data_IF_856954134234
#
_entry.id   IF_856954134234
#
_cell.length_a   1.000
_cell.length_b   1.000
_cell.length_c   1.000
_cell.angle_alpha   90.00
_cell.angle_beta   90.00
_cell.angle_gamma   90.00
#
_symmetry.space_group_name_H-M   'P 1'
#
loop_
_entity.id
_entity.type
_entity.pdbx_description
1 polymer ?
#
# COMPACT_ATOMS: atom_id res chain seq x y z
N UNK A 1 -24.88 18.36 -9.92
CA UNK A 1 -24.24 19.47 -11.07
C UNK A 1 -23.91 20.65 -10.32
N UNK A 2 -25.53 21.32 -10.01
CA UNK A 2 -24.89 22.70 -9.74
C UNK A 2 -23.96 22.66 -8.12
N UNK A 3 -24.08 21.92 -6.96
CA UNK A 3 -22.65 21.91 -6.31
C UNK A 3 -21.60 21.72 -6.86
N UNK A 4 -21.30 21.39 -7.89
CA UNK A 4 -20.21 20.97 -8.40
C UNK A 4 -19.34 22.47 -9.13
N UNK A 5 -20.48 23.11 -9.88
CA UNK A 5 -20.49 24.40 -10.32
C UNK A 5 -19.94 25.29 -9.74
N UNK A 6 -21.15 25.08 -8.21
CA UNK A 6 -20.44 26.17 -7.14
C UNK A 6 -19.25 26.43 -6.75
N UNK A 7 -18.68 24.97 -6.56
CA UNK A 7 -16.84 24.55 -6.09
C UNK A 7 -16.44 25.10 -7.08
N UNK A 8 -16.58 25.06 -8.67
CA UNK A 8 -15.51 24.91 -9.31
C UNK A 8 -15.44 26.71 -9.92
N UNK A 9 -16.72 27.55 -9.23
CA UNK A 9 -16.33 29.29 -9.37
C UNK A 9 -15.39 29.70 -8.91
N UNK A 10 -14.78 29.20 -7.39
CA UNK A 10 -13.66 29.56 -6.81
C UNK A 10 -12.51 29.19 -7.52
N UNK A 11 -11.45 30.05 -8.11
CA UNK A 11 -10.23 29.80 -8.75
C UNK A 11 -9.53 29.27 -8.11
N UNK A 12 -9.46 29.30 -6.82
CA UNK A 12 -8.70 28.18 -5.96
C UNK A 12 -8.66 26.69 -6.27
N UNK A 13 -10.28 26.35 -6.62
CA UNK A 13 -10.49 25.48 -6.94
C UNK A 13 -10.40 24.69 -8.42
N UNK A 14 -9.55 23.67 -8.41
CA UNK A 14 -9.05 23.08 -9.89
C UNK A 14 -9.98 21.50 -10.18
N UNK A 15 -10.08 21.73 -11.06
CA UNK A 15 -11.04 19.36 -11.33
C UNK A 15 -9.73 18.88 -11.12
N UNK A 16 -9.79 17.89 -10.66
CA UNK A 16 -8.82 16.66 -10.54
C UNK A 16 -9.38 15.36 -11.40
N UNK A 17 -8.47 14.54 -12.13
CA UNK A 17 -8.86 13.16 -12.25
C UNK A 17 -8.69 12.40 -11.38
N UNK A 18 -9.21 11.19 -11.57
CA UNK A 18 -8.87 9.85 -10.72
C UNK A 18 -7.59 9.51 -10.79
N UNK A 19 -6.66 9.89 -12.18
CA UNK A 19 -5.62 9.31 -12.40
C UNK A 19 -4.52 10.14 -11.69
N UNK A 20 -5.17 11.31 -11.02
CA UNK A 20 -4.37 12.20 -9.68
C UNK A 20 -4.41 11.15 -8.76
N UNK A 21 -5.36 11.45 -8.38
CA UNK A 21 -5.90 10.83 -7.21
C UNK A 21 -5.89 9.51 -6.65
N UNK A 22 -4.98 8.64 -7.56
CA UNK A 22 -4.85 7.38 -8.06
C UNK A 22 -2.98 7.51 -7.32
N UNK A 23 -2.23 8.39 -8.52
CA UNK A 23 -0.76 8.69 -8.01
C UNK A 23 -0.93 9.23 -6.35
N UNK A 24 -1.39 10.33 -6.21
CA UNK A 24 -1.50 10.63 -4.44
C UNK A 24 -1.51 9.89 -3.88
N UNK A 25 -2.84 9.10 -3.62
CA UNK A 25 -2.84 8.30 -2.62
C UNK A 25 -1.30 7.16 -2.63
N UNK A 26 -1.02 6.17 -3.54
CA UNK A 26 -0.15 5.53 -4.06
C UNK A 26 1.30 6.30 -3.45
N UNK A 27 1.44 7.11 -3.76
CA UNK A 27 2.53 7.80 -2.62
C UNK A 27 2.32 8.14 -1.36
N UNK A 28 1.29 8.91 -0.84
CA UNK A 28 1.17 8.77 0.34
C UNK A 28 1.07 7.31 0.95
N UNK A 29 0.94 6.12 0.41
CA UNK A 29 0.78 4.72 0.97
C UNK A 29 -0.40 3.89 1.41
N UNK A 30 -1.44 5.21 0.85
CA UNK A 30 -2.80 4.50 0.84
C UNK A 30 -3.49 3.41 0.24
N UNK A 31 -3.80 2.48 1.24
CA UNK A 31 -4.62 1.46 0.24
C UNK A 31 -6.00 1.82 -0.81
N UNK A 32 -5.92 1.24 -1.70
CA UNK A 32 -7.02 1.33 -2.23
C UNK A 32 -8.03 0.10 -1.94
N UNK A 33 -9.07 -0.23 -1.74
CA UNK A 33 -10.01 -1.11 -1.72
C UNK A 33 -10.75 -1.52 -2.63
N UNK A 34 -10.52 -2.88 -3.12
CA UNK A 34 -10.49 -3.84 -4.30
C UNK A 34 -9.23 -4.10 -4.69
N UNK A 35 -8.26 -3.34 -4.62
CA UNK A 35 -6.75 -4.13 -4.74
C UNK A 35 -6.14 -4.24 -3.96
N UNK A 36 -5.71 -3.15 -2.91
CA UNK A 36 -4.24 -3.08 -1.87
C UNK A 36 -4.91 -3.94 -0.62
N UNK A 37 -6.52 -4.17 -0.79
CA UNK A 37 -7.16 -4.68 0.56
C UNK A 37 -8.76 -5.00 0.11
N UNK A 38 -9.05 -6.46 0.53
CA UNK A 38 -10.28 -7.08 -0.19
C UNK A 38 -11.01 -7.52 1.24
N UNK A 39 -11.33 -8.24 1.37
CA UNK A 39 -12.65 -9.11 2.32
C UNK A 39 -11.57 -9.86 2.88
N UNK A 40 -10.86 -10.41 2.32
CA UNK A 40 -10.02 -11.84 3.00
C UNK A 40 -8.59 -11.16 3.13
N UNK A 41 -8.40 -9.45 3.45
CA UNK A 41 -6.82 -8.77 4.13
C UNK A 41 -7.71 -8.00 5.28
N UNK A 42 -6.86 -8.62 5.90
CA UNK A 42 -6.93 -7.90 7.76
C UNK A 42 -6.58 -6.30 7.81
N UNK A 43 -7.04 -5.73 8.74
CA UNK A 43 -6.29 -4.37 8.78
C UNK A 43 -5.01 -4.28 9.03
N UNK A 44 -4.39 -5.66 9.80
CA UNK A 44 -2.60 -6.02 10.32
C UNK A 44 -1.97 -6.32 8.84
N UNK A 45 -2.74 -7.06 8.31
CA UNK A 45 -1.87 -7.41 6.69
C UNK A 45 -1.95 -6.01 6.33
N UNK A 46 -3.26 -5.36 5.93
CA UNK A 46 -3.20 -3.69 4.99
C UNK A 46 -2.21 -2.66 5.62
N UNK A 47 -1.58 -2.89 6.54
CA UNK A 47 -0.96 -2.18 7.33
C UNK A 47 -1.40 -0.61 7.75
N UNK A 48 -2.59 -1.17 8.32
CA UNK A 48 -3.76 -0.23 8.94
C UNK A 48 -3.87 -0.29 10.20
N UNK A 49 -3.11 -1.03 11.21
CA UNK A 49 -2.87 -1.49 12.24
C UNK A 49 -3.64 0.12 12.96
N UNK A 50 -3.04 1.43 12.63
CA UNK A 50 -3.20 2.26 13.02
C UNK A 50 -4.61 2.87 13.49
N UNK A 51 -5.36 2.30 12.36
CA UNK A 51 -6.84 2.68 12.28
C UNK A 51 -7.74 2.05 13.50
N UNK A 52 -7.23 1.38 14.45
CA UNK A 52 -7.89 0.51 15.25
C UNK A 52 -7.58 1.29 16.55
N UNK A 53 -8.30 1.59 17.38
CA UNK A 53 -8.29 2.61 18.39
C UNK A 53 -7.45 2.04 19.50
N UNK A 54 -6.68 2.88 20.50
CA UNK A 54 -6.02 1.74 21.25
C UNK A 54 -6.81 1.34 22.43
N UNK A 55 -8.19 1.99 22.67
CA UNK A 55 -9.39 1.88 23.19
C UNK A 55 -9.53 0.84 23.25
N UNK A 56 -9.88 -0.37 21.86
CA UNK A 56 -9.85 -1.62 21.07
C UNK A 56 -9.22 -2.32 21.03
N UNK A 57 -7.75 -2.27 20.81
CA UNK A 57 -6.42 -3.28 20.87
C UNK A 57 -6.49 -4.13 22.05
N UNK A 58 -5.76 -5.06 22.37
CA UNK A 58 -5.15 -6.17 23.54
C UNK A 58 -4.95 -5.37 24.85
N UNK A 59 -5.66 -5.59 25.87
CA UNK A 59 -5.28 -4.51 26.85
C UNK A 59 -6.16 -3.07 26.93
N UNK A 60 -6.94 -2.23 26.10
CA UNK A 60 -7.50 -1.52 26.36
C UNK A 60 -9.09 -2.16 26.85
N UNK A 61 -9.33 -1.08 27.74
CA UNK A 61 -10.92 -0.86 28.14
C UNK A 61 -12.00 -1.43 27.88
N UNK A 62 -11.94 -1.09 26.46
CA UNK A 62 -13.22 -2.15 25.19
C UNK A 62 -12.61 -2.90 24.51
N UNK A 63 -11.77 -3.89 24.52
CA UNK A 63 -10.78 -4.38 23.73
C UNK A 63 -11.41 -5.49 22.90
N UNK A 64 -11.34 -5.46 21.65
CA UNK A 64 -12.18 -6.12 20.55
C UNK A 64 -13.49 -5.55 20.75
N UNK A 65 -15.21 -6.33 20.30
CA UNK A 65 -16.19 -5.72 19.92
C UNK A 65 -16.65 -5.76 18.79
N UNK A 66 -15.93 -6.04 17.87
CA UNK A 66 -16.15 -5.50 16.31
C UNK A 66 -16.05 -6.62 15.53
N UNK A 67 -16.28 -7.06 14.39
CA UNK A 67 -16.46 -8.00 12.98
C UNK A 67 -14.79 -8.85 13.35
N UNK A 68 -14.49 -9.51 13.55
CA UNK A 68 -12.87 -9.98 13.36
C UNK A 68 -12.15 -9.80 14.09
N UNK A 69 -12.46 -9.01 15.51
CA UNK A 69 -11.62 -8.23 16.30
C UNK A 69 -10.79 -9.65 16.95
N UNK A 70 -11.29 -10.88 17.02
CA UNK A 70 -10.42 -11.98 17.64
C UNK A 70 -9.07 -12.11 16.77
N UNK A 71 -8.99 -12.32 15.38
CA UNK A 71 -7.67 -12.60 14.15
C UNK A 71 -7.22 -11.50 14.08
N UNK A 72 -8.13 -10.16 14.15
CA UNK A 72 -7.37 -8.69 13.97
C UNK A 72 -6.49 -8.50 15.44
N UNK A 73 -6.74 -8.27 16.14
CA UNK A 73 -6.07 -8.76 17.28
C UNK A 73 -5.14 -9.39 17.78
N UNK A 74 -5.51 -10.23 17.56
CA UNK A 74 -3.98 -11.54 17.19
C UNK A 74 -2.70 -11.23 16.33
N UNK A 75 -3.55 -10.95 14.79
CA UNK A 75 -2.50 -10.36 14.14
C UNK A 75 -1.37 -8.64 14.67
N UNK A 76 -1.88 -8.10 15.20
CA UNK A 76 -1.85 -6.98 15.66
C UNK A 76 -0.89 -7.33 17.03
N UNK A 77 -0.76 -8.39 17.96
CA UNK A 77 -0.02 -8.71 18.86
C UNK A 77 0.99 -9.59 18.33
N UNK A 78 1.10 -10.39 17.66
CA UNK A 78 1.46 -11.52 17.56
C UNK A 78 2.40 -11.61 15.75
N UNK A 79 1.84 -10.61 15.24
CA UNK A 79 2.32 -10.35 13.79
C UNK A 79 1.30 -11.55 12.73
N UNK A 80 1.08 -9.97 12.03
CA UNK A 80 0.49 -10.82 10.64
C UNK A 80 1.09 -11.84 10.17
N UNK A 81 1.06 -13.05 9.29
CA UNK A 81 1.83 -13.79 7.98
C UNK A 81 2.57 -13.10 7.40
N UNK A 82 1.69 -12.15 6.93
CA UNK A 82 2.06 -11.47 5.52
C UNK A 82 1.77 -10.24 5.81
N UNK A 83 1.88 -8.72 5.05
CA UNK A 83 2.17 -7.95 5.42
C UNK A 83 2.23 -6.46 3.95
N UNK A 84 1.51 -5.64 3.76
CA UNK A 84 1.40 -4.81 2.44
C UNK A 84 2.93 -4.14 2.94
N UNK A 85 3.39 -3.91 2.20
CA UNK A 85 4.95 -3.08 1.47
C UNK A 85 4.85 -1.95 0.91
N UNK A 86 5.73 -1.47 1.00
CA UNK A 86 6.25 -0.43 -0.17
C UNK A 86 7.13 -1.35 -1.01
N UNK A 87 7.26 -1.29 -2.43
CA UNK A 87 8.62 -1.19 -3.51
C UNK A 87 9.00 -0.17 -4.43
N UNK A 88 10.16 -0.33 -4.55
CA UNK A 88 10.79 0.56 -5.46
C UNK A 88 11.14 -0.12 -6.62
N UNK A 89 10.59 0.00 -7.68
CA UNK A 89 11.76 -1.08 -8.98
C UNK A 89 12.72 -0.16 -9.27
N UNK A 90 13.75 -0.90 -9.59
CA UNK A 90 14.70 0.15 -10.36
C UNK A 90 14.65 0.18 -11.95
N UNK A 91 15.02 1.46 -12.09
CA UNK A 91 14.86 2.04 -13.30
C UNK A 91 13.40 2.81 -13.41
N UNK A 92 13.11 3.07 -14.85
CA UNK A 92 11.51 4.11 -15.32
C UNK A 92 10.57 3.22 -15.49
N UNK A 93 10.73 2.07 -15.35
CA UNK A 93 9.23 0.90 -15.53
C UNK A 93 8.81 0.64 -14.52
N UNK A 94 7.20 1.45 -14.67
CA UNK A 94 6.64 0.97 -13.14
C UNK A 94 6.09 -0.26 -13.49
N UNK A 95 5.82 -1.19 -12.41
CA UNK A 95 5.35 -2.14 -11.89
C UNK A 95 4.00 -2.05 -11.46
N UNK A 96 3.12 -2.98 -12.45
CA UNK A 96 1.43 -2.88 -12.44
C UNK A 96 0.58 -3.58 -11.29
N UNK A 97 -0.49 -3.84 -11.16
CA UNK A 97 -1.18 -4.46 -10.41
C UNK A 97 -1.19 -5.66 -11.10
N UNK A 98 -0.79 -7.17 -10.75
CA UNK A 98 -0.63 -8.68 -11.08
C UNK A 98 0.34 -8.72 -11.00
N UNK A 99 1.52 -7.78 -11.24
CA UNK A 99 2.78 -8.12 -11.36
C UNK A 99 3.21 -9.35 -10.85
N UNK A 100 3.84 -10.72 -10.46
CA UNK A 100 4.15 -11.42 -9.71
C UNK A 100 6.01 -10.82 -8.94
N UNK A 101 5.93 -11.06 -8.01
CA UNK A 101 6.79 -10.91 -7.06
C UNK A 101 7.59 -11.84 -6.67
N UNK A 102 8.81 -12.07 -6.95
CA UNK A 102 9.68 -13.48 -6.25
C UNK A 102 10.43 -12.94 -5.62
N UNK A 103 11.23 -14.35 -4.72
CA UNK A 103 11.92 -14.18 -3.63
C UNK A 103 13.55 -14.46 -3.92
N UNK A 104 14.05 -14.36 -5.53
CA UNK A 104 14.77 -14.52 -5.78
C UNK A 104 14.26 -14.08 -7.43
N UNK A 105 16.02 -14.17 -8.48
CA UNK A 105 16.19 -13.68 -9.73
C UNK A 105 15.46 -14.96 -10.06
N UNK A 106 16.61 -16.35 -9.77
CA UNK A 106 17.02 -17.54 -10.50
C UNK A 106 16.67 -18.39 -9.34
N UNK A 107 15.93 -19.66 -9.78
CA UNK A 107 15.00 -20.47 -8.89
C UNK A 107 14.17 -20.26 -7.56
N UNK A 108 14.18 -19.06 -7.84
CA UNK A 108 13.02 -18.19 -6.78
C UNK A 108 11.53 -18.52 -6.77
N UNK A 109 10.74 -18.80 -5.81
CA UNK A 109 9.24 -18.89 -5.55
C UNK A 109 8.83 -17.10 -5.59
N UNK A 110 7.50 -17.55 -6.39
CA UNK A 110 6.99 -16.54 -6.42
C UNK A 110 6.31 -16.65 -4.81
N UNK A 111 6.28 -15.32 -4.15
CA UNK A 111 6.00 -14.82 -3.06
C UNK A 111 4.55 -13.96 -2.93
N UNK A 112 4.40 -13.17 -3.86
CA UNK A 112 3.38 -12.65 -3.58
C UNK A 112 2.92 -11.72 -5.51
N UNK A 113 2.24 -10.62 -5.34
CA UNK A 113 2.09 -9.91 -6.84
C UNK A 113 1.51 -8.39 -6.01
N UNK A 114 1.52 -7.52 -6.89
CA UNK A 114 1.66 -6.16 -6.78
C UNK A 114 0.50 -5.62 -6.83
N UNK A 115 -0.26 -5.24 -5.67
CA UNK A 115 -2.14 -4.53 -5.84
C UNK A 115 -1.81 -3.57 -6.41
N UNK A 116 -0.70 -2.42 -6.28
CA UNK A 116 -0.89 -1.32 -6.63
C UNK A 116 0.40 -0.49 -7.27
N UNK A 117 0.31 0.00 -8.31
CA UNK A 117 1.97 0.28 -8.55
C UNK A 117 1.31 1.51 -10.27
N UNK A 118 2.57 2.27 -9.89
CA UNK A 118 2.71 3.56 -11.10
C UNK A 118 3.46 4.09 -10.93
N UNK A 119 3.83 5.10 -11.59
CA UNK A 119 4.56 6.70 -11.68
C UNK A 119 4.56 7.17 -10.76
N UNK A 120 4.92 7.77 -9.48
CA UNK A 120 4.84 8.74 -8.71
C UNK A 120 5.37 9.90 -8.79
N UNK A 121 4.53 11.24 -9.16
CA UNK A 121 5.50 12.66 -9.69
C UNK A 121 6.11 13.17 -8.62
N UNK A 122 5.80 13.60 -7.48
CA UNK A 122 6.63 13.65 -6.44
C UNK A 122 8.05 13.25 -5.87
N UNK A 123 7.50 11.56 -6.07
CA UNK A 123 8.86 11.02 -5.60
C UNK A 123 9.87 10.70 -7.32
N UNK A 124 9.49 11.07 -8.47
CA UNK A 124 10.18 11.27 -9.51
C UNK A 124 10.31 9.69 -10.26
N UNK A 125 9.92 8.86 -9.63
CA UNK A 125 10.03 7.52 -10.10
C UNK A 125 8.90 6.42 -9.84
N UNK A 126 8.78 5.30 -10.41
CA UNK A 126 7.74 4.30 -10.11
C UNK A 126 7.88 3.62 -8.30
N UNK A 127 6.59 3.54 -8.10
CA UNK A 127 6.40 3.06 -7.02
C UNK A 127 5.27 1.76 -6.88
N UNK A 128 5.47 1.19 -5.77
CA UNK A 128 4.08 0.31 -6.39
C UNK A 128 3.96 -0.65 -4.74
N UNK A 129 2.62 -1.13 -4.44
CA UNK A 129 2.56 -1.62 -3.44
C UNK A 129 2.52 -3.19 -3.21
N UNK A 130 2.78 -4.06 -2.49
CA UNK A 130 2.42 -6.05 -2.45
C UNK A 130 2.24 -6.03 -0.83
N UNK A 131 1.15 -7.27 -1.04
CA UNK A 131 1.48 -7.78 0.42
C UNK A 131 1.94 -9.18 -0.14
N UNK A 132 3.22 -9.04 0.94
CA UNK A 132 3.96 -9.89 0.80
C UNK A 132 4.39 -10.67 2.43
N UNK A 133 5.26 -11.91 2.02
CA UNK A 133 5.49 -12.44 3.51
C UNK A 133 5.68 -11.60 4.71
N UNK A 134 5.81 -11.93 5.82
CA UNK A 134 6.49 -10.88 7.00
C UNK A 134 7.44 -10.96 6.83
N UNK A 135 8.49 -10.39 7.32
CA UNK A 135 9.80 -10.07 7.87
C UNK A 135 10.90 -9.68 6.66
N UNK A 136 10.23 -9.01 5.39
CA UNK A 136 11.08 -8.35 4.96
C UNK A 136 10.96 -6.58 4.87
N UNK A 137 12.13 -6.23 5.10
CA UNK A 137 12.62 -5.18 5.76
C UNK A 137 12.57 -4.03 4.69
N UNK A 138 12.39 -2.73 4.71
CA UNK A 138 13.24 -1.45 3.88
C UNK A 138 14.72 -1.58 3.93
N UNK A 139 14.95 -1.55 2.45
CA UNK A 139 16.57 -2.04 1.34
C UNK A 139 16.64 -3.65 1.16
N UNK A 140 15.49 -4.22 1.95
CA UNK A 140 15.73 -5.78 0.91
C UNK A 140 15.11 -6.01 -0.46
N UNK A 141 15.67 -6.48 -1.25
CA UNK A 141 15.75 -6.93 -2.97
C UNK A 141 14.75 -8.35 -2.93
N UNK A 142 13.93 -7.95 -3.45
CA UNK A 142 12.44 -8.88 -4.26
C UNK A 142 12.70 -8.51 -5.79
N UNK A 143 12.42 -9.75 -6.64
CA UNK A 143 12.08 -9.52 -7.96
C UNK A 143 10.99 -9.38 -8.12
N UNK A 144 10.24 -8.59 -9.12
CA UNK A 144 9.04 -8.29 -9.81
C UNK A 144 9.35 -8.80 -11.34
N UNK A 145 8.37 -9.64 -12.00
CA UNK A 145 8.46 -10.53 -13.17
C UNK A 145 7.40 -9.76 -14.02
N UNK A 146 8.67 -8.83 -15.13
CA UNK A 146 7.94 -8.25 -16.25
C UNK A 146 8.75 -8.69 -17.92
N UNK A 147 7.45 -9.18 -18.39
CA UNK A 147 8.04 -9.27 -19.58
C UNK A 147 8.29 -11.08 -19.87
N UNK A 148 8.26 -11.19 -18.86
CA UNK A 148 9.41 -12.61 -18.96
C UNK A 148 10.73 -12.53 -18.30
N UNK A 149 11.17 -11.41 -18.01
CA UNK A 149 12.28 -11.49 -17.35
C UNK A 149 12.29 -10.57 -15.65
N UNK A 150 12.51 -10.86 -14.89
CA UNK A 150 12.85 -10.41 -12.99
C UNK A 150 13.74 -9.56 -13.22
N UNK A 151 13.18 -8.39 -12.64
CA UNK A 151 14.02 -7.07 -12.43
C UNK A 151 14.25 -7.15 -10.77
N UNK A 152 14.93 -6.51 -10.32
CA UNK A 152 15.17 -6.14 -9.10
C UNK A 152 14.20 -5.04 -8.24
N UNK A 153 13.81 -5.16 -7.31
CA UNK A 153 13.04 -4.00 -6.80
C UNK A 153 12.93 -4.25 -5.10
N UNK A 154 13.55 -3.25 -4.73
CA UNK A 154 13.55 -2.71 -3.37
C UNK A 154 12.48 -2.69 -2.63
N UNK A 155 12.52 -3.12 -1.13
CA UNK A 155 11.41 -2.98 0.11
C UNK A 155 11.70 -1.49 0.21
N UNK A 156 10.36 -0.74 0.31
CA UNK A 156 10.67 0.97 1.09
C UNK A 156 9.90 1.22 1.79
N UNK A 157 9.85 2.07 2.68
CA UNK A 157 9.45 2.91 3.45
C UNK A 157 7.99 2.78 3.04
N UNK A 158 7.01 3.28 3.87
CA UNK A 158 5.56 3.86 3.59
C UNK A 158 5.19 4.99 4.57
N UNK A 159 5.04 6.30 4.58
CA UNK A 159 4.54 7.03 3.02
C UNK A 159 5.78 6.97 2.33
N UNK A 160 5.28 7.03 0.72
CA UNK A 160 6.97 7.14 0.03
C UNK A 160 7.44 8.88 0.09
N UNK A 161 6.23 9.60 0.14
CA UNK A 161 6.22 10.67 0.31
C UNK A 161 5.42 11.11 1.40
N UNK A 162 6.66 11.99 2.85
CA UNK A 162 5.67 12.23 3.35
C UNK A 162 4.66 13.56 3.46
N UNK A 163 3.74 13.34 3.90
CA UNK A 163 2.50 14.03 3.41
C UNK A 163 2.95 15.71 4.29
N UNK A 164 2.96 16.70 3.27
CA UNK A 164 3.05 18.04 3.89
C UNK A 164 1.43 18.73 4.38
N UNK A 165 1.09 18.33 5.11
CA UNK A 165 -0.26 18.76 4.79
C UNK A 165 -0.06 20.07 6.15
N UNK A 166 -0.89 21.10 5.09
CA UNK A 166 -1.30 22.54 6.39
C UNK A 166 -2.11 21.97 7.30
N UNK A 167 -1.43 22.17 8.67
CA UNK A 167 -2.06 21.81 10.25
C UNK A 167 -2.50 23.08 10.62
#
# INVERSE_FOLDING_TARGET
>A
QEFAELLLSDEAVAPIGLGARDSLRLEAGMPLYGNDMTVDVTPAEAALGWSIPKLRRTGGERAGGFPGADKVLAELGGGAARVRVGLRPEGRAPIREGVAIWNADADGVQIGEVCSGGFGPSVGGPVAMAILPAGLAPGDTVWAELRGKRIPVVVADMPFIKPDYKR
#
